data_IF_983089426385
#
_entry.id   IF_983089426385
#
_cell.length_a   1.000
_cell.length_b   1.000
_cell.length_c   1.000
_cell.angle_alpha   90.00
_cell.angle_beta   90.00
_cell.angle_gamma   90.00
#
_symmetry.space_group_name_H-M   'P 1'
#
loop_
_entity.id
_entity.type
_entity.pdbx_description
1 polymer ?
#
# COMPACT_ATOMS: atom_id res chain seq x y z
N UNK A 1 -9.54 37.91 -10.04
CA UNK A 1 -10.33 37.49 -8.78
C UNK A 1 -9.64 35.87 -8.22
N UNK A 2 -9.37 35.40 -7.17
CA UNK A 2 -8.62 34.48 -6.36
C UNK A 2 -10.02 33.41 -6.41
N UNK A 3 -10.16 32.37 -6.86
CA UNK A 3 -11.25 31.57 -7.13
C UNK A 3 -10.69 30.33 -5.85
N UNK A 4 -11.40 30.87 -4.35
CA UNK A 4 -10.65 30.36 -3.34
C UNK A 4 -11.99 28.69 -3.62
N UNK A 5 -11.18 27.47 -3.51
CA UNK A 5 -11.74 25.88 -3.52
C UNK A 5 -12.59 25.99 -2.04
N UNK A 6 -14.31 26.02 -2.51
CA UNK A 6 -15.16 25.92 -1.28
C UNK A 6 -15.12 24.32 -1.11
N UNK A 7 -14.42 24.20 -0.26
CA UNK A 7 -14.29 22.21 0.52
C UNK A 7 -15.72 22.43 0.50
N UNK A 8 -15.94 20.89 -0.23
CA UNK A 8 -17.05 20.43 0.36
C UNK A 8 -17.04 19.67 1.34
N UNK A 9 -18.30 19.13 1.72
CA UNK A 9 -18.08 18.46 2.74
C UNK A 9 -17.89 17.04 2.44
N UNK A 10 -18.14 16.75 1.30
CA UNK A 10 -17.50 15.41 0.68
C UNK A 10 -16.07 15.19 0.53
N UNK A 11 -15.65 16.61 0.15
CA UNK A 11 -14.06 16.79 -0.02
C UNK A 11 -13.95 16.67 1.36
N UNK A 12 -14.20 17.12 2.40
CA UNK A 12 -13.32 16.79 3.96
C UNK A 12 -13.51 16.08 4.54
N UNK A 13 -14.78 14.97 4.27
CA UNK A 13 -15.02 13.66 4.56
C UNK A 13 -13.65 12.76 3.96
N UNK A 14 -13.66 12.82 2.86
CA UNK A 14 -12.99 12.07 2.27
C UNK A 14 -11.11 12.37 2.57
N UNK A 15 -10.31 13.72 2.78
CA UNK A 15 -9.37 13.76 3.68
C UNK A 15 -9.54 13.41 4.72
N UNK A 16 -10.33 13.60 5.82
CA UNK A 16 -10.26 13.12 7.41
C UNK A 16 -10.20 11.53 7.20
N UNK A 17 -10.62 10.48 6.19
CA UNK A 17 -10.80 9.54 6.21
C UNK A 17 -9.04 8.72 5.90
N UNK A 18 -8.43 9.54 4.71
CA UNK A 18 -7.49 9.33 4.65
C UNK A 18 -6.61 9.87 5.64
N UNK A 19 -6.87 11.11 6.63
CA UNK A 19 -5.67 11.48 7.23
C UNK A 19 -5.91 10.01 8.17
N UNK A 20 -6.76 9.11 8.76
CA UNK A 20 -7.32 8.53 9.70
C UNK A 20 -6.51 7.18 9.15
N UNK A 21 -6.64 6.98 7.85
CA UNK A 21 -5.02 5.74 7.52
C UNK A 21 -3.83 6.11 7.35
N UNK A 22 -3.59 7.41 7.43
CA UNK A 22 -2.77 7.81 7.36
C UNK A 22 -1.90 7.56 8.80
N UNK A 23 -2.76 7.97 9.95
CA UNK A 23 -2.08 7.99 11.11
C UNK A 23 -1.87 6.27 11.39
N UNK A 24 -2.57 5.65 10.95
CA UNK A 24 -2.27 3.98 11.45
C UNK A 24 -0.86 3.48 10.70
N UNK A 25 -0.86 3.87 9.33
CA UNK A 25 0.37 3.98 8.76
C UNK A 25 1.80 4.71 9.91
N UNK A 26 1.62 5.57 9.92
CA UNK A 26 2.73 6.61 10.33
C UNK A 26 2.51 6.02 11.95
N UNK A 27 1.79 5.28 12.35
CA UNK A 27 2.18 4.40 13.89
C UNK A 27 1.95 3.14 14.04
N UNK A 28 2.00 2.32 12.56
CA UNK A 28 2.18 0.93 12.95
C UNK A 28 3.44 0.73 11.65
N UNK A 29 3.92 1.13 10.23
CA UNK A 29 4.89 0.94 9.51
C UNK A 29 6.28 1.00 10.77
N UNK A 30 6.75 2.16 11.29
CA UNK A 30 8.19 2.65 11.48
C UNK A 30 8.32 1.68 13.28
N UNK A 31 7.41 1.20 13.51
CA UNK A 31 7.24 0.56 14.79
C UNK A 31 8.00 -1.08 14.82
N UNK A 32 7.27 -1.26 13.16
CA UNK A 32 8.15 -2.87 12.82
C UNK A 32 9.66 -2.54 12.34
N UNK A 33 9.59 -1.64 11.58
CA UNK A 33 10.79 -0.94 10.57
C UNK A 33 12.22 -0.76 11.59
N UNK A 34 11.44 0.01 13.45
CA UNK A 34 12.54 -0.24 14.32
C UNK A 34 13.33 -1.31 14.88
N UNK A 35 11.66 -2.32 15.09
CA UNK A 35 12.03 -3.45 15.56
C UNK A 35 13.00 -4.52 14.54
N UNK A 36 12.93 -4.26 13.35
CA UNK A 36 13.48 -5.25 12.32
C UNK A 36 15.30 -4.49 12.67
N UNK A 37 15.19 -3.00 12.52
CA UNK A 37 16.91 -2.60 12.72
C UNK A 37 17.57 -2.55 14.17
N UNK A 38 16.61 -2.85 15.20
CA UNK A 38 16.81 -3.65 16.36
C UNK A 38 17.61 -5.09 16.05
N UNK A 39 17.10 -6.10 15.95
CA UNK A 39 17.07 -7.46 15.53
C UNK A 39 18.38 -7.31 14.71
N UNK A 40 18.78 -6.64 13.76
CA UNK A 40 19.36 -6.33 12.76
C UNK A 40 21.01 -6.26 13.59
N UNK A 41 20.67 -5.00 14.38
CA UNK A 41 21.85 -4.67 15.09
C UNK A 41 22.24 -5.47 15.81
N UNK A 42 21.57 -6.39 17.24
CA UNK A 42 21.75 -7.06 17.86
C UNK A 42 22.32 -8.63 17.31
N UNK A 43 21.75 -9.30 15.85
CA UNK A 43 22.59 -10.35 15.09
C UNK A 43 24.20 -9.76 15.34
N UNK A 44 24.61 -8.34 14.17
CA UNK A 44 25.90 -8.38 14.20
C UNK A 44 26.58 -7.63 15.65
N UNK A 45 25.96 -8.01 17.14
CA UNK A 45 26.83 -7.76 17.97
C UNK A 45 26.92 -9.88 18.20
N UNK A 46 25.61 -10.16 18.05
CA UNK A 46 26.03 -11.96 18.67
C UNK A 46 27.27 -12.74 18.05
N UNK A 47 27.35 -11.86 16.41
CA UNK A 47 28.17 -12.78 15.55
C UNK A 47 29.34 -12.50 15.76
N UNK A 48 30.16 -11.20 16.46
CA UNK A 48 31.57 -11.10 16.70
C UNK A 48 31.66 -11.56 17.85
N UNK A 49 30.57 -12.60 18.29
CA UNK A 49 31.08 -13.30 19.68
C UNK A 49 30.89 -14.81 19.28
N UNK A 50 30.74 -15.23 17.89
CA UNK A 50 30.89 -16.27 17.87
C UNK A 50 31.61 -16.86 16.87
N UNK A 51 32.75 -17.88 17.26
CA UNK A 51 33.45 -18.40 15.67
C UNK A 51 32.98 -18.63 15.03
N UNK A 52 33.42 -18.29 13.52
CA UNK A 52 33.37 -18.17 12.10
C UNK A 52 32.93 -20.12 11.78
N UNK A 53 33.80 -20.67 12.44
CA UNK A 53 33.30 -22.83 12.46
C UNK A 53 32.47 -23.18 13.54
N UNK A 54 32.27 -21.90 14.46
CA UNK A 54 31.24 -22.71 15.67
C UNK A 54 30.21 -24.12 15.34
N UNK A 55 30.57 -25.30 15.70
CA UNK A 55 29.42 -26.45 15.68
C UNK A 55 28.98 -26.55 17.43
N UNK A 56 27.74 -26.38 17.28
CA UNK A 56 26.92 -26.72 18.57
C UNK A 56 27.10 -28.08 18.98
N UNK A 57 28.07 -29.02 18.52
CA UNK A 57 28.26 -30.10 19.23
C UNK A 57 29.29 -29.95 20.06
N UNK A 58 30.67 -28.41 20.12
CA UNK A 58 31.49 -29.16 20.85
C UNK A 58 31.94 -28.36 21.52
N UNK A 59 31.00 -27.42 22.25
CA UNK A 59 31.31 -26.08 23.40
C UNK A 59 30.71 -26.96 24.58
N UNK A 60 32.09 -26.74 25.10
CA UNK A 60 31.92 -27.61 26.53
C UNK A 60 31.21 -26.63 27.88
N UNK A 61 31.57 -25.31 27.25
CA UNK A 61 30.92 -23.94 28.52
C UNK A 61 29.17 -23.73 28.52
N UNK A 62 29.21 -24.15 27.04
CA UNK A 62 27.42 -23.44 26.99
C UNK A 62 27.36 -22.15 26.60
N UNK A 63 28.58 -21.28 26.64
CA UNK A 63 28.44 -20.20 26.36
C UNK A 63 27.80 -20.10 24.91
N UNK A 64 28.74 -20.06 24.00
CA UNK A 64 28.36 -20.52 22.73
C UNK A 64 27.35 -21.27 22.16
N UNK A 65 26.71 -21.95 22.88
CA UNK A 65 25.94 -22.68 22.40
C UNK A 65 24.28 -21.71 23.23
N UNK A 66 24.45 -20.83 24.20
CA UNK A 66 23.40 -19.56 24.30
C UNK A 66 23.38 -18.68 22.93
N UNK A 67 24.59 -18.10 22.42
CA UNK A 67 24.87 -16.83 21.28
C UNK A 67 24.58 -17.62 20.46
N UNK A 68 24.46 -18.73 20.07
CA UNK A 68 24.01 -19.33 18.99
C UNK A 68 22.56 -19.47 18.69
N UNK A 69 21.91 -19.79 19.88
CA UNK A 69 20.69 -20.24 20.05
C UNK A 69 19.90 -18.81 19.73
N UNK A 70 20.52 -17.46 20.56
CA UNK A 70 20.17 -16.38 20.65
C UNK A 70 20.25 -15.89 18.83
N UNK A 71 21.01 -15.89 18.39
CA UNK A 71 21.43 -15.78 16.86
C UNK A 71 20.49 -16.23 15.67
N UNK A 72 20.09 -17.35 15.99
CA UNK A 72 19.58 -18.07 15.62
C UNK A 72 17.93 -17.67 15.75
N UNK A 73 17.40 -17.25 16.83
CA UNK A 73 16.36 -16.73 17.67
C UNK A 73 15.89 -15.49 16.93
N UNK A 74 17.13 -14.56 16.91
CA UNK A 74 16.89 -13.32 16.21
C UNK A 74 17.22 -13.45 14.73
N UNK A 75 17.25 -13.98 13.49
CA UNK A 75 17.21 -14.64 12.48
C UNK A 75 15.42 -15.08 12.40
N UNK A 76 15.45 -15.66 13.05
CA UNK A 76 13.73 -15.98 12.93
C UNK A 76 12.71 -15.25 13.07
N UNK A 77 13.22 -13.86 14.04
CA UNK A 77 12.23 -12.84 14.43
C UNK A 77 12.64 -11.88 13.23
N UNK A 78 13.74 -11.82 12.40
CA UNK A 78 13.75 -10.74 11.25
C UNK A 78 13.03 -11.31 10.67
N UNK A 79 13.26 -12.47 10.26
CA UNK A 79 12.11 -12.94 9.01
C UNK A 79 10.51 -12.73 9.34
N UNK A 80 10.28 -13.16 10.83
CA UNK A 80 8.91 -13.14 10.96
C UNK A 80 8.58 -11.30 10.97
N UNK A 81 9.27 -10.86 11.43
CA UNK A 81 8.80 -9.19 11.13
C UNK A 81 8.66 -8.89 9.70
N UNK A 82 9.43 -9.32 8.76
CA UNK A 82 10.15 -8.81 7.30
C UNK A 82 8.53 -9.27 6.66
N UNK A 83 8.22 -10.33 7.02
CA UNK A 83 6.86 -11.13 6.13
C UNK A 83 5.46 -9.97 7.05
N UNK A 84 5.19 -9.97 8.23
CA UNK A 84 4.54 -9.23 9.12
C UNK A 84 4.49 -7.47 8.38
N UNK A 85 5.86 -7.39 7.96
CA UNK A 85 5.55 -5.66 7.49
C UNK A 85 5.34 -5.67 6.15
N UNK A 86 5.62 -6.61 5.29
CA UNK A 86 4.79 -6.41 4.20
C UNK A 86 3.81 -6.78 4.18
N UNK A 87 3.02 -7.73 4.76
CA UNK A 87 1.55 -8.23 4.41
C UNK A 87 0.98 -6.63 5.34
N UNK A 88 1.28 -6.15 5.95
CA UNK A 88 1.11 -4.81 7.27
C UNK A 88 0.75 -3.81 5.86
N UNK A 89 1.74 -3.87 5.27
CA UNK A 89 2.06 -2.92 3.88
C UNK A 89 0.95 -2.74 2.46
N UNK A 90 0.57 -4.43 2.21
CA UNK A 90 -0.04 -4.84 1.06
C UNK A 90 -1.70 -4.47 1.92
N UNK A 91 -2.33 -4.46 3.41
CA UNK A 91 -3.12 -4.59 3.99
C UNK A 91 -3.92 -3.18 3.69
N UNK A 92 -2.46 -1.80 3.82
CA UNK A 92 -2.74 -0.70 4.08
C UNK A 92 -3.05 -0.08 2.45
N UNK A 93 -2.28 -0.71 1.31
CA UNK A 93 -2.40 -0.66 0.25
C UNK A 93 -3.73 -1.12 -0.38
N UNK A 94 -4.35 -2.06 -0.25
CA UNK A 94 -5.99 -2.49 -0.04
C UNK A 94 -6.83 -1.56 0.62
N UNK A 95 -6.35 -1.09 1.67
CA UNK A 95 -7.66 -0.20 2.62
C UNK A 95 -7.45 1.36 1.34
N UNK A 96 -6.80 1.83 1.17
CA UNK A 96 -6.65 3.19 0.24
C UNK A 96 -7.30 2.94 -0.34
N UNK A 97 -7.07 1.89 -1.69
CA UNK A 97 -7.55 1.93 -2.70
C UNK A 97 -8.80 1.75 -2.78
N UNK A 98 -9.45 0.59 -1.67
CA UNK A 98 -10.97 0.50 -1.34
C UNK A 98 -11.32 1.68 -1.00
N UNK A 99 -10.84 2.58 -0.17
CA UNK A 99 -11.85 3.77 0.44
C UNK A 99 -11.63 4.59 -0.81
N UNK A 100 -10.59 4.46 -1.75
CA UNK A 100 -11.35 5.58 -2.79
C UNK A 100 -12.59 5.12 -3.81
N UNK A 101 -12.58 3.65 -3.92
CA UNK A 101 -13.56 2.68 -4.35
C UNK A 101 -15.29 3.48 -3.62
N UNK A 102 -15.42 2.99 -2.73
CA UNK A 102 -16.26 3.33 -1.61
C UNK A 102 -16.26 5.03 -1.54
N UNK A 103 -15.80 5.68 -1.32
CA UNK A 103 -15.82 7.07 -1.56
C UNK A 103 -16.72 7.72 -2.85
N UNK A 104 -16.26 7.33 -4.03
CA UNK A 104 -16.53 7.43 -5.53
C UNK A 104 -18.40 7.19 -5.70
N UNK A 105 -18.58 5.38 -4.97
CA UNK A 105 -19.63 4.73 -5.19
C UNK A 105 -20.83 5.19 -4.29
N UNK A 106 -20.07 6.07 -3.18
CA UNK A 106 -21.11 6.71 -2.35
C UNK A 106 -21.69 8.31 -2.99
N UNK A 107 -20.40 8.63 -3.58
CA UNK A 107 -21.03 10.15 -4.42
C UNK A 107 -21.57 9.63 -5.30
N UNK A 108 -21.65 8.79 -6.23
CA UNK A 108 -22.05 8.32 -7.52
C UNK A 108 -23.94 7.98 -7.19
N UNK A 109 -24.04 7.19 -5.66
CA UNK A 109 -25.47 6.97 -5.27
C UNK A 109 -26.01 8.48 -4.60
N UNK A 110 -25.50 9.61 -4.60
CA UNK A 110 -26.22 10.48 -3.69
C UNK A 110 -26.64 11.02 -5.23
N UNK A 111 -26.02 11.33 -6.22
CA UNK A 111 -26.62 12.05 -7.12
C UNK A 111 -27.59 11.03 -8.17
N UNK A 112 -27.71 9.92 -8.50
CA UNK A 112 -28.66 8.88 -8.55
C UNK A 112 -28.96 8.01 -7.47
N UNK A 113 -29.75 7.72 -6.96
CA UNK A 113 -30.14 6.62 -5.87
C UNK A 113 -30.41 5.50 -6.33
N UNK A 114 -30.65 5.40 -7.91
CA UNK A 114 -30.95 4.17 -8.42
C UNK A 114 -29.47 3.25 -9.52
N UNK A 115 -28.54 4.01 -9.36
CA UNK A 115 -27.24 3.72 -9.54
C UNK A 115 -26.46 2.36 -9.16
N UNK A 116 -26.59 1.29 -9.50
CA UNK A 116 -26.36 -0.19 -9.46
C UNK A 116 -24.91 0.28 -9.01
N UNK A 117 -24.27 -0.77 -7.83
CA UNK A 117 -22.90 -0.68 -7.46
C UNK A 117 -21.93 -1.06 -8.45
N UNK A 118 -20.88 -0.15 -8.38
CA UNK A 118 -20.15 0.07 -9.38
C UNK A 118 -18.63 -0.42 -9.07
N UNK A 119 -18.36 -1.33 -9.71
CA UNK A 119 -17.53 -2.15 -9.41
C UNK A 119 -15.94 -2.40 -10.27
N UNK A 120 -16.21 -1.86 -11.41
CA UNK A 120 -15.43 -1.96 -12.38
C UNK A 120 -14.43 -0.52 -12.02
N UNK A 121 -13.32 -0.52 -12.03
CA UNK A 121 -12.14 0.37 -12.09
C UNK A 121 -12.74 1.92 -13.41
N UNK A 122 -12.87 1.34 -14.29
CA UNK A 122 -12.93 1.95 -15.45
C UNK A 122 -14.44 2.80 -15.34
N UNK A 123 -15.34 2.40 -14.63
CA UNK A 123 -16.59 2.58 -14.04
C UNK A 123 -16.56 3.87 -13.52
N UNK A 124 -15.91 3.40 -12.32
CA UNK A 124 -15.63 4.57 -11.39
C UNK A 124 -14.58 5.35 -11.04
N UNK A 125 -13.99 5.64 -12.46
CA UNK A 125 -12.75 6.95 -12.78
C UNK A 125 -13.59 7.48 -13.82
N UNK A 126 -14.80 6.93 -14.67
CA UNK A 126 -15.76 8.02 -15.75
C UNK A 126 -16.48 8.45 -14.43
N UNK A 127 -17.02 8.08 -12.94
CA UNK A 127 -18.43 8.37 -12.26
C UNK A 127 -17.80 9.60 -11.23
N UNK A 128 -15.99 9.37 -11.16
CA UNK A 128 -15.86 10.35 -10.25
C UNK A 128 -15.28 11.46 -11.35
N UNK A 129 -15.05 11.33 -12.47
CA UNK A 129 -15.00 12.74 -13.53
C UNK A 129 -16.58 13.30 -13.95
N UNK A 130 -17.75 12.46 -13.92
CA UNK A 130 -19.09 13.16 -13.94
C UNK A 130 -19.14 13.81 -12.59
N UNK A 131 -18.53 13.75 -11.48
CA UNK A 131 -18.72 13.95 -10.13
C UNK A 131 -17.68 15.50 -10.29
N UNK A 132 -17.30 15.82 -11.23
CA UNK A 132 -15.90 16.87 -11.16
C UNK A 132 -14.50 16.87 -10.38
N UNK A 133 -14.43 15.10 -10.24
CA UNK A 133 -13.20 14.25 -9.34
C UNK A 133 -12.13 14.17 -10.53
N UNK A 134 -11.22 14.65 -10.97
CA UNK A 134 -9.99 13.80 -11.30
C UNK A 134 -9.03 12.37 -10.80
N UNK A 135 -9.20 11.58 -10.86
CA UNK A 135 -7.98 10.93 -11.14
C UNK A 135 -6.59 10.89 -11.29
N UNK A 136 -5.50 10.28 -10.68
CA UNK A 136 -4.53 10.72 -10.62
C UNK A 136 -3.92 9.32 -11.58
N UNK A 137 -3.17 10.37 -12.54
CA UNK A 137 -2.35 9.38 -13.64
C UNK A 137 -2.20 7.73 -13.14
N UNK A 138 -1.17 7.67 -11.85
CA UNK A 138 -0.83 6.21 -11.61
C UNK A 138 -2.31 5.57 -11.26
N UNK A 139 -3.48 6.00 -10.53
CA UNK A 139 -4.50 5.25 -9.87
C UNK A 139 -4.96 3.77 -10.57
N UNK A 140 -4.32 3.68 -12.38
CA UNK A 140 -4.76 2.72 -12.61
C UNK A 140 -3.67 1.68 -12.28
N UNK A 141 -2.36 2.17 -12.11
CA UNK A 141 -1.14 1.27 -11.58
C UNK A 141 -1.69 0.79 -10.38
N UNK A 142 -2.47 1.44 -9.26
CA UNK A 142 -2.59 1.16 -8.20
C UNK A 142 -3.62 0.17 -7.89
N UNK A 143 -4.88 0.38 -8.66
CA UNK A 143 -5.79 -0.80 -9.15
C UNK A 143 -5.07 -2.16 -9.31
N UNK A 144 -3.95 -2.23 -10.17
CA UNK A 144 -3.06 -3.32 -10.70
C UNK A 144 -2.78 -3.88 -9.61
N UNK A 145 -2.39 -3.53 -8.76
CA UNK A 145 -1.12 -3.49 -7.49
C UNK A 145 -2.50 -4.30 -6.61
N UNK A 146 -3.40 -3.61 -6.22
CA UNK A 146 -4.43 -3.83 -5.29
C UNK A 146 -5.10 -5.26 -6.19
N UNK A 147 -5.38 -5.52 -7.28
CA UNK A 147 -5.97 -6.68 -7.77
C UNK A 147 -4.59 -7.61 -7.55
N UNK A 148 -3.70 -7.21 -7.89
CA UNK A 148 -2.46 -8.39 -7.76
C UNK A 148 -2.17 -9.13 -6.38
N UNK A 149 -2.65 -8.06 -5.43
CA UNK A 149 -2.45 -8.44 -3.71
C UNK A 149 -3.13 -9.40 -3.13
N UNK A 150 -4.39 -9.12 -4.02
CA UNK A 150 -6.14 -9.94 -4.12
C UNK A 150 -5.91 -11.44 -4.39
N UNK A 151 -5.25 -11.91 -5.44
CA UNK A 151 -5.61 -12.78 -6.51
C UNK A 151 -4.29 -13.09 -6.51
N UNK A 152 -3.17 -12.67 -6.42
CA UNK A 152 -1.73 -13.32 -6.82
C UNK A 152 -1.63 -14.50 -7.88
N UNK A 153 -2.22 -13.99 -9.12
CA UNK A 153 -1.81 -15.19 -10.68
C UNK A 153 -1.14 -14.33 -11.13
N UNK A 154 -0.72 -15.34 -12.42
CA UNK A 154 -0.47 -15.06 -13.83
C UNK A 154 -0.59 -14.07 -14.55
N UNK A 155 -1.67 -13.76 -14.32
CA UNK A 155 -2.92 -12.70 -15.11
C UNK A 155 -2.57 -11.52 -14.65
N UNK A 156 -2.98 -11.26 -13.15
CA UNK A 156 -2.52 -10.25 -12.74
C UNK A 156 -1.40 -9.47 -12.86
N UNK A 157 0.21 -10.31 -12.45
CA UNK A 157 1.51 -9.69 -13.00
C UNK A 157 1.69 -9.71 -14.04
N UNK A 158 1.13 -10.47 -15.14
CA UNK A 158 1.12 -10.31 -16.83
C UNK A 158 0.50 -8.48 -17.24
N UNK A 159 -0.52 -8.25 -16.30
CA UNK A 159 -1.54 -7.06 -16.66
C UNK A 159 -0.46 -6.27 -16.11
N UNK A 160 0.11 -5.94 -14.60
CA UNK A 160 1.00 -5.19 -13.98
C UNK A 160 2.04 -4.87 -14.75
N UNK A 161 2.73 -5.86 -15.49
CA UNK A 161 4.32 -5.69 -15.88
C UNK A 161 3.59 -5.18 -17.68
N UNK A 162 2.92 -5.09 -17.84
CA UNK A 162 1.84 -4.57 -19.25
C UNK A 162 2.35 -2.79 -19.14
N UNK A 163 1.80 -2.08 -18.29
CA UNK A 163 1.16 -0.90 -17.40
C UNK A 163 2.39 -0.45 -16.78
N UNK A 164 3.20 -1.22 -16.14
CA UNK A 164 4.07 -0.36 -15.17
C UNK A 164 5.67 -1.22 -14.78
N UNK A 165 5.90 -1.48 -16.13
CA UNK A 165 7.06 -2.83 -15.93
C UNK A 165 8.33 -2.34 -14.78
N UNK A 166 8.37 -0.65 -14.76
CA UNK A 166 9.64 -0.55 -13.52
C UNK A 166 8.92 -0.81 -12.03
N UNK A 167 7.83 -0.40 -12.10
CA UNK A 167 6.91 -1.03 -10.52
C UNK A 167 6.89 -2.17 -10.55
N UNK A 168 6.18 -3.26 -11.64
CA UNK A 168 5.98 -4.63 -11.16
C UNK A 168 7.34 -5.24 -11.26
N UNK A 169 8.66 -4.93 -11.66
CA UNK A 169 9.83 -5.27 -10.89
C UNK A 169 10.16 -5.34 -9.76
N UNK A 170 9.48 -3.73 -9.13
CA UNK A 170 9.97 -3.41 -7.36
C UNK A 170 8.63 -4.25 -6.46
N UNK A 171 7.62 -4.96 -7.45
CA UNK A 171 6.49 -5.73 -6.95
C UNK A 171 6.68 -6.79 -6.59
N UNK A 172 7.25 -7.82 -8.11
CA UNK A 172 6.76 -8.33 -8.29
C UNK A 172 8.38 -9.21 -7.89
N UNK A 173 8.64 -9.59 -6.52
CA UNK A 173 10.06 -9.68 -6.64
C UNK A 173 10.12 -11.60 -7.13
N UNK A 174 11.59 -12.19 -7.06
CA UNK A 174 11.87 -13.16 -7.14
C UNK A 174 11.64 -13.72 -5.60
N UNK A 175 11.05 -14.84 -5.10
CA UNK A 175 10.69 -15.58 -3.90
C UNK A 175 12.18 -15.68 -3.03
N UNK A 176 11.99 -15.26 -2.32
CA UNK A 176 13.55 -16.33 -1.73
C UNK A 176 13.14 -17.00 -1.45
N UNK A 177 14.09 -18.23 -2.11
CA UNK A 177 13.38 -19.63 -2.06
C UNK A 177 13.74 -20.59 -1.13
N UNK A 178 13.62 -19.80 0.09
CA UNK A 178 14.11 -20.32 1.48
C UNK A 178 12.13 -20.90 2.19
N UNK A 179 11.52 -20.17 1.75
CA UNK A 179 10.34 -20.03 2.27
C UNK A 179 9.05 -19.74 1.04
N UNK A 180 8.61 -20.99 0.88
CA UNK A 180 7.94 -20.91 -1.00
C UNK A 180 6.06 -21.07 0.12
N UNK A 181 5.97 -20.36 0.99
CA UNK A 181 4.75 -20.23 1.51
C UNK A 181 4.55 -18.71 1.33
N UNK A 182 5.30 -17.84 1.35
CA UNK A 182 5.65 -16.19 1.07
C UNK A 182 4.88 -16.27 -0.18
N UNK A 183 3.66 -15.13 -0.55
CA UNK A 183 3.69 -14.33 -1.50
C UNK A 183 4.68 -13.19 -1.79
N UNK A 184 5.63 -14.00 -3.78
CA UNK A 184 6.22 -13.27 -4.32
C UNK A 184 6.01 -11.19 -4.62
N UNK A 185 4.50 -11.23 -3.85
CA UNK A 185 4.27 -9.83 -4.48
C UNK A 185 4.85 -8.97 -2.67
N UNK A 186 5.88 -8.04 -3.22
CA UNK A 186 6.31 -7.58 -1.87
C UNK A 186 5.64 -6.17 -1.85
N UNK A 187 5.40 -5.38 -0.99
CA UNK A 187 5.32 -4.35 -0.99
C UNK A 187 5.96 -3.50 0.17
N UNK A 188 6.91 -2.12 0.03
CA UNK A 188 8.12 -2.17 0.53
C UNK A 188 6.80 -0.56 0.74
N UNK A 189 7.48 0.09 2.64
CA UNK A 189 6.73 1.03 3.05
C UNK A 189 6.96 2.53 1.76
N UNK A 190 8.19 2.93 0.84
CA UNK A 190 8.14 3.34 -0.45
C UNK A 190 6.63 3.16 -1.43
N UNK A 191 6.70 2.23 -1.66
CA UNK A 191 5.71 1.45 -2.73
C UNK A 191 4.37 1.94 -1.83
N UNK A 192 3.91 1.92 -0.52
CA UNK A 192 3.17 2.07 0.83
C UNK A 192 2.77 3.59 0.50
N UNK A 193 3.87 4.56 0.63
CA UNK A 193 3.56 6.05 0.28
C UNK A 193 3.37 6.48 -1.75
N UNK A 194 3.73 5.78 -2.15
CA UNK A 194 3.04 6.23 -3.93
C UNK A 194 1.84 5.90 -3.82
N UNK A 195 1.31 5.01 -3.19
CA UNK A 195 -0.27 4.41 -3.22
C UNK A 195 -0.95 5.28 -2.40
N UNK A 196 -0.38 6.19 -1.38
CA UNK A 196 -0.93 7.04 -0.76
C UNK A 196 -1.13 8.04 -1.03
N UNK A 197 -0.05 8.87 -1.71
CA UNK A 197 0.15 10.08 -2.55
C UNK A 197 -0.86 9.72 -3.69
N UNK A 198 -0.60 8.75 -4.77
CA UNK A 198 -1.90 8.21 -6.06
C UNK A 198 -3.76 8.67 -5.51
N UNK A 199 -3.49 7.90 -4.32
CA UNK A 199 -5.26 7.92 -3.88
C UNK A 199 -5.61 8.86 -3.31
N UNK A 200 -5.05 10.20 -2.58
CA UNK A 200 -5.06 11.33 -2.01
C UNK A 200 -5.09 12.30 -3.52
N UNK A 201 -4.74 12.13 -4.35
CA UNK A 201 -4.23 12.49 -5.37
C UNK A 201 -5.99 12.10 -6.37
N UNK A 202 -6.32 11.32 -6.37
CA UNK A 202 -7.32 11.24 -6.85
C UNK A 202 -8.68 11.01 -5.69
N UNK A 203 -9.38 12.02 -5.98
CA UNK A 203 -10.91 12.52 -5.55
C UNK A 203 -10.19 13.94 -4.75
N UNK A 204 -11.26 14.41 -3.92
CA UNK A 204 -11.75 15.74 -3.40
C UNK A 204 -10.48 16.20 -2.63
N UNK A 205 -9.31 16.63 -2.94
CA UNK A 205 -8.09 17.02 -2.78
C UNK A 205 -7.89 18.78 -2.50
N UNK A 206 -7.95 19.05 -1.46
CA UNK A 206 -7.45 21.00 -1.31
C UNK A 206 -6.63 21.70 -2.51
N UNK A 207 -5.35 20.64 -2.61
CA UNK A 207 -4.99 20.61 -3.94
C UNK A 207 -5.52 21.31 -5.57
N UNK A 208 -6.40 20.34 -5.80
CA UNK A 208 -6.75 20.55 -6.79
C UNK A 208 -7.97 20.88 -7.33
N UNK A 209 -7.72 22.45 -7.96
CA UNK A 209 -9.11 23.78 -8.62
C UNK A 209 -9.93 22.46 -9.13
N UNK A 210 -11.28 22.41 -8.74
CA UNK A 210 -12.50 22.09 -9.59
C UNK A 210 -12.60 22.98 -11.02
N UNK A 211 -12.56 22.37 -11.42
CA UNK A 211 -12.95 22.79 -13.09
C UNK A 211 -14.50 23.12 -12.93
N UNK A 212 -14.43 24.56 -13.17
CA UNK A 212 -15.95 25.26 -12.89
C UNK A 212 -17.13 24.18 -14.14
N UNK A 213 -16.76 23.28 -14.94
CA UNK A 213 -17.60 23.14 -16.24
C UNK A 213 -17.19 21.74 -15.71
N UNK A 214 -18.64 21.18 -15.42
CA UNK A 214 -18.98 19.78 -15.49
C UNK A 214 -19.58 19.64 -17.24
N UNK A 215 -19.71 18.37 -17.88
CA UNK A 215 -19.86 18.65 -19.24
C UNK A 215 -21.50 19.40 -18.84
N UNK A 216 -21.62 19.93 -19.96
CA UNK A 216 -22.83 20.60 -20.26
C UNK A 216 -24.16 19.82 -20.49
N UNK A 217 -25.19 20.21 -19.30
CA UNK A 217 -26.34 19.43 -19.32
C UNK A 217 -26.79 19.35 -20.97
N UNK A 218 -26.93 18.53 -21.36
CA UNK A 218 -28.35 18.27 -22.39
C UNK A 218 -29.16 19.11 -22.95
N UNK A 219 -29.14 20.14 -22.08
CA UNK A 219 -30.52 20.66 -21.98
C UNK A 219 -30.24 22.69 -22.29
N UNK A 220 -28.38 22.48 -22.14
CA UNK A 220 -28.15 23.68 -22.64
C UNK A 220 -28.66 24.78 -21.41
N UNK A 221 -28.62 24.35 -20.19
CA UNK A 221 -28.60 25.68 -19.05
C UNK A 221 -27.21 25.74 -18.47
N UNK A 222 -26.93 26.57 -18.19
CA UNK A 222 -25.60 26.97 -17.40
C UNK A 222 -25.87 26.53 -15.56
#
# INVERSE_FOLDING_TARGET
MKIVPTLTLRDYAYERGLASIRTAIDSSVPSLEERLRANRAEIEQVRQHLPDDYDAGDDPDGSDAAAFARHTDLIMAIHSDQVALNELCKAFVLALYHYWEVAVSIWARKQSPSNKAIHSFGNLVTKAAELGYRSHADLATVSRVANLIKHDNQDKRSKLKKIAPERAASIIGHCIPTLPFLSDVRITPETLEWVFATVQGSGGSLAQPRTPFGPPRPDGTM
#
